data_IF_821733236141
#
_entry.id   IF_821733236141
#
_cell.length_a   1.000
_cell.length_b   1.000
_cell.length_c   1.000
_cell.angle_alpha   90.00
_cell.angle_beta   90.00
_cell.angle_gamma   90.00
#
_symmetry.space_group_name_H-M   'P 1'
#
loop_
_entity.id
_entity.type
_entity.pdbx_description
1 polymer ?
#
# COMPACT_ATOMS: atom_id res chain seq x y z
N UNK A 1 8.00 7.80 47.02
CA UNK A 1 8.51 6.27 47.85
C UNK A 1 7.87 6.71 49.67
N UNK A 2 7.46 7.69 50.41
CA UNK A 2 6.90 7.46 51.31
C UNK A 2 5.49 6.93 51.95
N UNK A 3 4.82 7.23 50.72
CA UNK A 3 3.65 6.73 50.95
C UNK A 3 3.95 5.19 50.42
N UNK A 4 4.44 4.42 50.20
CA UNK A 4 4.82 2.84 49.80
C UNK A 4 5.48 2.15 50.62
N UNK A 5 5.89 2.96 51.27
CA UNK A 5 6.97 2.62 53.01
C UNK A 5 6.03 2.53 54.00
N UNK A 6 5.19 2.89 53.68
CA UNK A 6 4.15 2.77 54.81
C UNK A 6 2.51 2.07 54.79
N UNK A 7 3.06 1.48 53.39
CA UNK A 7 1.75 0.29 53.12
C UNK A 7 1.64 -0.74 54.07
N UNK A 8 0.38 -1.31 54.33
CA UNK A 8 0.28 -2.52 54.67
C UNK A 8 -0.91 -3.14 54.38
N UNK A 9 -0.32 -4.42 54.22
CA UNK A 9 0.50 -5.34 54.40
C UNK A 9 2.39 -5.30 54.04
N UNK A 10 3.50 -5.66 54.49
CA UNK A 10 4.28 -4.57 53.88
C UNK A 10 4.83 -5.18 52.60
N UNK A 11 4.92 -4.70 51.63
CA UNK A 11 4.89 -4.80 50.62
C UNK A 11 6.57 -5.46 50.21
N UNK A 12 6.40 -6.75 49.05
CA UNK A 12 7.61 -7.46 48.59
C UNK A 12 8.32 -6.65 47.44
N UNK A 13 7.28 -6.32 46.69
CA UNK A 13 7.88 -5.81 45.45
C UNK A 13 7.10 -4.29 44.94
N UNK A 14 7.64 -3.46 44.46
CA UNK A 14 7.11 -2.16 44.33
C UNK A 14 7.33 -1.65 42.72
N UNK A 15 6.15 -2.08 41.81
CA UNK A 15 6.82 -1.80 40.54
C UNK A 15 5.91 -0.63 39.82
N UNK A 16 7.36 0.01 38.84
CA UNK A 16 7.28 1.40 38.09
C UNK A 16 6.90 1.04 36.85
N UNK A 17 5.61 0.84 35.73
CA UNK A 17 5.74 0.65 34.62
C UNK A 17 5.61 1.87 33.70
N UNK A 18 6.21 2.09 32.80
CA UNK A 18 6.29 3.12 31.93
C UNK A 18 5.73 3.12 30.54
N UNK A 19 5.78 3.68 29.77
CA UNK A 19 5.02 3.35 28.06
C UNK A 19 6.23 4.54 27.73
N UNK A 20 7.12 4.87 27.93
CA UNK A 20 8.56 5.55 28.00
C UNK A 20 9.96 4.53 27.47
N UNK A 21 10.48 4.50 26.72
CA UNK A 21 11.53 3.85 26.69
C UNK A 21 12.35 3.76 27.61
N UNK A 22 13.06 2.31 27.75
CA UNK A 22 14.31 1.92 28.91
C UNK A 22 14.98 3.12 28.84
N UNK A 23 15.31 3.49 29.77
CA UNK A 23 15.82 4.93 30.57
C UNK A 23 17.21 4.29 31.22
N UNK A 24 18.20 4.12 30.55
CA UNK A 24 19.74 4.02 31.46
C UNK A 24 20.12 4.23 32.63
N UNK A 25 19.59 5.87 32.90
CA UNK A 25 19.81 6.82 33.93
C UNK A 25 18.66 6.75 35.01
N UNK A 26 17.42 5.87 34.88
CA UNK A 26 16.65 5.71 35.63
C UNK A 26 16.89 4.67 36.18
N UNK A 27 16.95 3.51 35.79
CA UNK A 27 17.32 2.20 35.59
C UNK A 27 19.12 2.19 36.95
N UNK A 28 20.00 2.88 36.78
CA UNK A 28 20.72 3.14 37.28
C UNK A 28 20.71 3.63 38.59
N UNK A 29 19.37 4.39 38.49
CA UNK A 29 18.76 5.32 40.19
C UNK A 29 18.20 4.22 40.72
N UNK A 30 17.08 3.47 40.33
CA UNK A 30 16.12 2.26 40.99
C UNK A 30 17.48 1.08 41.60
N UNK A 31 18.43 0.91 40.76
CA UNK A 31 19.77 0.11 41.16
C UNK A 31 20.01 0.51 43.05
N UNK A 32 20.25 2.07 42.71
CA UNK A 32 21.01 2.68 44.03
C UNK A 32 19.71 2.28 44.47
N UNK A 33 18.87 2.55 44.84
CA UNK A 33 17.31 2.95 45.36
C UNK A 33 17.77 1.34 46.16
N UNK A 34 17.61 0.05 45.59
CA UNK A 34 17.44 -1.05 45.69
C UNK A 34 18.74 -1.23 46.82
N UNK A 35 19.99 -0.97 46.41
CA UNK A 35 20.84 -1.17 47.16
C UNK A 35 20.62 -0.54 48.89
N UNK A 36 20.10 0.69 49.11
CA UNK A 36 20.11 1.67 49.97
C UNK A 36 19.01 0.19 50.78
N UNK A 37 17.62 0.25 49.92
CA UNK A 37 16.51 -0.50 50.60
C UNK A 37 16.95 -2.60 50.99
N UNK A 38 17.95 -2.37 50.32
CA UNK A 38 18.30 -4.11 50.71
C UNK A 38 18.83 -4.40 51.56
N UNK A 39 19.49 -2.58 52.67
CA UNK A 39 19.90 -2.94 54.11
C UNK A 39 19.03 -2.93 54.91
N UNK A 40 18.24 -1.89 54.61
CA UNK A 40 17.24 -1.86 55.44
C UNK A 40 15.91 -3.24 55.29
N UNK A 41 16.41 -4.59 54.64
CA UNK A 41 15.16 -5.38 54.65
C UNK A 41 13.86 -4.82 53.96
N UNK A 42 13.97 -3.98 52.82
CA UNK A 42 12.41 -3.32 52.77
C UNK A 42 12.75 -4.28 51.24
N UNK A 43 11.08 -3.39 50.46
CA UNK A 43 10.59 -4.01 49.26
C UNK A 43 11.36 -3.59 48.21
N UNK A 44 11.39 -4.31 47.52
CA UNK A 44 12.73 -4.31 45.88
C UNK A 44 11.79 -3.43 45.05
N UNK A 45 12.26 -2.14 44.65
CA UNK A 45 11.61 -1.24 43.59
C UNK A 45 12.00 -1.94 41.72
N UNK A 46 10.88 -2.39 40.99
CA UNK A 46 11.26 -2.72 39.74
C UNK A 46 11.00 -1.34 38.83
N UNK A 47 11.62 -1.14 38.05
CA UNK A 47 11.09 -0.34 36.84
C UNK A 47 10.86 -0.77 35.89
N UNK A 48 10.22 -0.79 34.89
CA UNK A 48 9.96 -1.92 33.58
C UNK A 48 9.11 -0.40 32.61
N UNK A 49 9.98 -0.27 31.43
CA UNK A 49 9.73 0.63 30.63
C UNK A 49 9.46 -0.11 29.33
N UNK A 50 9.12 0.76 28.33
CA UNK A 50 8.17 0.33 27.27
C UNK A 50 9.00 -1.20 26.55
N UNK A 51 9.74 -1.24 26.19
CA UNK A 51 10.75 -2.54 25.88
C UNK A 51 10.60 -3.70 26.30
N UNK A 52 10.83 -3.38 27.87
CA UNK A 52 10.98 -4.61 28.81
C UNK A 52 9.25 -5.54 28.98
N UNK A 53 8.67 -3.81 29.28
CA UNK A 53 6.64 -4.51 29.09
C UNK A 53 6.78 -5.77 27.84
N UNK A 54 6.66 -4.49 26.39
CA UNK A 54 6.68 -6.06 25.43
C UNK A 54 7.40 -6.75 25.34
N UNK A 55 8.90 -6.73 25.96
CA UNK A 55 9.46 -8.36 25.64
C UNK A 55 8.96 -9.18 26.69
N UNK A 56 8.47 -9.17 27.94
CA UNK A 56 7.36 -9.88 28.77
C UNK A 56 6.17 -10.22 28.69
N UNK A 57 5.49 -9.47 27.90
CA UNK A 57 4.14 -9.89 27.54
C UNK A 57 4.48 -10.49 26.05
N UNK A 58 5.32 -10.68 24.81
CA UNK A 58 5.68 -11.30 24.32
C UNK A 58 5.96 -12.61 24.17
N UNK A 59 6.54 -13.18 25.58
CA UNK A 59 7.38 -14.19 26.20
C UNK A 59 5.78 -15.69 26.11
N UNK A 60 4.94 -14.96 26.42
CA UNK A 60 3.89 -15.94 26.01
C UNK A 60 2.67 -15.46 24.89
N UNK A 61 3.15 -15.76 24.06
CA UNK A 61 2.11 -15.23 22.42
C UNK A 61 0.90 -15.71 23.25
N UNK A 62 0.20 -16.73 23.90
CA UNK A 62 -0.95 -17.06 23.71
C UNK A 62 -1.74 -16.32 24.50
N UNK A 63 -1.12 -15.51 25.76
CA UNK A 63 -1.52 -14.79 26.91
C UNK A 63 -1.15 -13.17 26.08
N UNK A 64 -0.30 -12.89 25.18
CA UNK A 64 -0.02 -11.62 24.91
C UNK A 64 -1.36 -11.84 23.73
N UNK A 65 -1.86 -12.18 22.81
CA UNK A 65 -3.10 -12.54 22.37
C UNK A 65 -4.26 -12.17 22.47
N UNK A 66 -4.17 -13.08 23.43
CA UNK A 66 -5.67 -13.07 24.56
C UNK A 66 -6.25 -12.02 24.81
N UNK A 67 -5.03 -11.03 25.62
CA UNK A 67 -5.49 -9.67 26.33
C UNK A 67 -5.10 -8.69 25.25
N UNK A 68 -4.24 -8.44 24.00
CA UNK A 68 -3.50 -7.61 23.15
C UNK A 68 -3.60 -7.87 21.71
N UNK A 69 -4.44 -9.29 21.57
CA UNK A 69 -4.75 -9.48 20.33
C UNK A 69 -5.97 -8.21 20.10
N UNK A 70 -6.07 -8.33 18.51
CA UNK A 70 -7.84 -8.06 18.00
C UNK A 70 -8.59 -8.02 19.02
N UNK A 71 -9.26 -7.15 19.81
CA UNK A 71 -10.64 -7.35 20.47
C UNK A 71 -11.78 -7.22 19.46
N UNK A 72 -12.25 -8.84 19.39
CA UNK A 72 -13.43 -9.18 18.20
C UNK A 72 -12.81 -10.25 17.32
N UNK A 73 -13.81 -10.94 16.75
CA UNK A 73 -14.08 -12.17 15.93
C UNK A 73 -13.33 -12.04 14.62
N UNK A 74 -12.76 -10.84 14.78
CA UNK A 74 -12.14 -10.31 13.41
C UNK A 74 -11.09 -11.41 12.70
N UNK A 75 -11.10 -12.04 11.89
CA UNK A 75 -10.00 -12.59 10.94
C UNK A 75 -8.76 -11.68 11.07
N UNK A 76 -7.78 -11.99 11.97
CA UNK A 76 -6.10 -11.52 11.54
C UNK A 76 -5.51 -11.22 9.91
N UNK A 77 -5.66 -9.83 9.63
CA UNK A 77 -5.27 -9.60 8.33
C UNK A 77 -4.15 -9.35 8.60
N UNK A 78 -2.93 -10.54 8.52
CA UNK A 78 -1.55 -9.82 8.86
C UNK A 78 -0.94 -8.49 7.93
N UNK A 79 -0.14 -7.74 8.28
CA UNK A 79 0.25 -6.80 7.19
C UNK A 79 1.34 -7.48 6.54
N UNK A 80 1.26 -7.94 5.61
CA UNK A 80 2.46 -8.28 4.18
C UNK A 80 3.68 -7.48 3.77
N UNK A 81 2.86 -6.37 3.85
CA UNK A 81 4.12 -5.57 3.09
C UNK A 81 3.70 -4.22 3.25
N UNK A 82 4.87 -3.49 3.49
CA UNK A 82 4.61 -1.79 3.14
C UNK A 82 5.51 -1.28 2.46
N UNK A 83 5.41 -0.63 1.40
CA UNK A 83 5.68 0.17 0.37
C UNK A 83 5.26 1.88 0.71
N UNK A 84 6.03 2.59 -0.09
CA UNK A 84 6.40 3.97 0.01
C UNK A 84 6.36 4.76 -1.16
N UNK A 85 5.55 6.03 -1.15
CA UNK A 85 5.47 6.44 -2.45
C UNK A 85 5.72 8.04 -1.93
N UNK A 86 6.93 8.34 -2.80
CA UNK A 86 7.06 10.03 -2.90
C UNK A 86 6.46 10.75 -3.91
N UNK A 87 5.88 12.04 -4.03
CA UNK A 87 4.92 12.65 -4.85
C UNK A 87 4.31 11.42 -6.25
N UNK A 88 3.91 10.82 -5.94
CA UNK A 88 3.28 10.08 -6.79
C UNK A 88 4.18 8.48 -7.40
N UNK A 89 5.43 8.20 -6.68
CA UNK A 89 6.31 7.50 -7.27
C UNK A 89 6.52 6.03 -6.15
N UNK A 90 6.51 5.30 -6.40
CA UNK A 90 6.98 4.26 -5.90
C UNK A 90 8.40 3.71 -5.51
N UNK A 91 8.78 4.13 -3.71
CA UNK A 91 10.22 4.36 -3.71
C UNK A 91 10.99 3.14 -3.60
N UNK A 92 11.20 2.18 -4.96
CA UNK A 92 11.60 0.84 -4.86
C UNK A 92 12.34 0.83 -6.29
N UNK A 93 13.31 0.47 -6.23
CA UNK A 93 14.37 -0.06 -7.45
C UNK A 93 13.49 -1.08 -7.91
N UNK A 94 13.08 -1.62 -9.61
CA UNK A 94 13.09 -2.20 -9.94
C UNK A 94 13.51 -3.94 -9.40
N UNK A 95 14.19 -4.05 -9.64
CA UNK A 95 14.57 -5.66 -8.61
C UNK A 95 14.31 -5.49 -7.40
N UNK A 96 14.19 -4.59 -6.56
CA UNK A 96 13.44 -4.85 -5.20
C UNK A 96 11.91 -5.08 -5.41
N UNK A 97 11.36 -4.15 -6.27
CA UNK A 97 9.98 -4.49 -6.51
C UNK A 97 9.65 -6.04 -7.09
N UNK A 98 10.45 -5.90 -7.62
CA UNK A 98 9.99 -8.02 -8.41
C UNK A 98 10.51 -8.85 -7.58
N UNK A 99 11.64 -8.86 -6.60
CA UNK A 99 10.99 -9.51 -4.82
C UNK A 99 10.24 -9.72 -4.32
N UNK A 100 10.42 -8.33 -3.81
CA UNK A 100 8.67 -8.11 -2.83
C UNK A 100 7.84 -8.43 -3.50
N UNK A 101 7.08 -8.29 -4.60
CA UNK A 101 5.89 -8.55 -5.05
C UNK A 101 5.77 -10.29 -5.41
N UNK A 102 6.90 -11.13 -5.48
CA UNK A 102 7.11 -12.36 -5.07
C UNK A 102 6.60 -12.92 -4.04
N UNK A 103 7.39 -12.23 -3.02
CA UNK A 103 7.56 -12.67 -1.38
C UNK A 103 5.85 -12.17 -1.22
N UNK A 104 5.41 -10.87 -1.65
CA UNK A 104 4.02 -10.46 -1.71
C UNK A 104 2.68 -11.66 -1.62
N UNK A 105 3.24 -12.31 -3.04
CA UNK A 105 2.54 -13.40 -3.55
C UNK A 105 2.08 -14.69 -2.52
N UNK A 106 3.50 -15.17 -2.13
CA UNK A 106 3.51 -16.33 -1.65
C UNK A 106 3.10 -16.05 -0.12
N UNK A 107 2.93 -14.58 0.03
CA UNK A 107 2.57 -14.39 1.57
C UNK A 107 1.23 -14.54 1.36
N UNK A 108 0.63 -13.85 0.26
CA UNK A 108 -0.83 -14.18 -0.18
C UNK A 108 -1.63 -15.77 -0.08
N UNK A 109 -0.68 -16.55 -0.42
CA UNK A 109 -1.33 -18.09 -0.74
C UNK A 109 -1.23 -18.18 1.28
N UNK A 110 -0.37 -18.21 1.80
CA UNK A 110 -0.17 -18.41 3.38
C UNK A 110 -1.62 -17.57 3.98
N UNK A 111 -1.62 -16.37 3.85
CA UNK A 111 -2.24 -15.41 4.36
C UNK A 111 -3.15 -14.54 3.34
N UNK A 112 -4.49 -15.30 2.89
CA UNK A 112 -5.50 -15.05 1.89
C UNK A 112 -5.75 -13.33 2.42
N UNK A 113 -6.09 -13.45 3.50
CA UNK A 113 -6.79 -12.28 4.23
C UNK A 113 -5.98 -11.25 4.81
N UNK A 114 -4.63 -11.47 4.56
CA UNK A 114 -3.39 -10.17 4.67
C UNK A 114 -3.70 -8.95 4.20
N UNK A 115 -3.19 -7.88 4.45
CA UNK A 115 -3.04 -6.67 3.37
C UNK A 115 -2.03 -6.29 3.70
N UNK A 116 -1.74 -5.05 2.47
CA UNK A 116 -0.41 -4.86 1.98
C UNK A 116 -0.72 -2.79 2.56
N UNK A 117 0.19 -2.15 3.03
CA UNK A 117 -0.21 -0.89 3.05
C UNK A 117 0.95 -0.10 2.23
N UNK A 118 -0.16 0.61 1.21
CA UNK A 118 0.87 1.80 0.43
C UNK A 118 0.24 2.85 1.22
N UNK A 119 2.02 3.93 1.23
CA UNK A 119 1.62 5.12 1.63
C UNK A 119 2.80 6.06 0.91
N UNK A 120 1.82 7.43 0.85
CA UNK A 120 2.52 8.50 0.42
C UNK A 120 3.45 9.31 1.44
N UNK A 121 4.52 9.87 1.32
CA UNK A 121 5.01 10.76 1.98
C UNK A 121 4.59 11.90 2.95
N UNK A 122 3.40 12.09 1.47
CA UNK A 122 2.83 13.57 1.39
C UNK A 122 1.57 13.78 2.89
N UNK A 123 0.74 12.04 2.46
CA UNK A 123 0.13 11.79 3.69
C UNK A 123 0.74 11.91 5.19
N UNK A 124 1.84 11.31 5.31
CA UNK A 124 2.51 11.57 6.32
C UNK A 124 2.67 12.71 6.82
N UNK A 125 3.01 13.94 5.84
CA UNK A 125 3.63 15.35 6.43
C UNK A 125 2.17 16.24 6.38
N UNK A 126 1.07 15.87 5.53
CA UNK A 126 -0.15 16.95 5.95
C UNK A 126 -0.62 15.58 7.42
N UNK A 127 -0.49 14.92 7.87
CA UNK A 127 -1.24 13.78 9.28
C UNK A 127 -0.34 15.15 10.32
N UNK A 128 1.28 15.34 10.05
CA UNK A 128 1.85 16.20 10.92
C UNK A 128 1.03 17.38 11.05
N UNK A 129 0.93 17.95 10.14
CA UNK A 129 0.33 19.53 9.79
C UNK A 129 -0.94 19.43 10.36
N UNK A 130 -2.04 18.84 10.22
CA UNK A 130 -3.17 18.54 11.12
C UNK A 130 -2.94 18.07 12.34
N UNK A 131 -2.34 17.31 12.90
CA UNK A 131 -1.80 17.48 14.51
C UNK A 131 -1.52 18.49 14.95
N UNK A 132 -0.93 19.58 14.38
CA UNK A 132 -0.30 20.70 14.89
C UNK A 132 -1.47 21.83 15.37
N UNK A 133 -2.46 21.48 14.81
CA UNK A 133 -3.79 22.30 15.36
C UNK A 133 -4.37 21.83 16.27
N UNK A 134 -3.96 20.67 16.72
CA UNK A 134 -4.67 20.01 18.35
C UNK A 134 -4.60 20.91 19.41
N UNK A 135 -3.27 22.00 19.25
CA UNK A 135 -2.88 22.01 20.84
C UNK A 135 -3.87 23.06 21.35
N UNK A 136 -4.83 23.87 20.54
CA UNK A 136 -4.87 25.68 21.24
C UNK A 136 -6.58 25.20 20.59
N UNK A 137 -7.98 26.68 21.64
CA UNK A 137 -8.27 26.79 20.83
C UNK A 137 -8.73 27.58 19.64
N UNK A 138 -9.36 27.35 18.60
CA UNK A 138 -8.99 27.57 17.45
C UNK A 138 -9.73 28.66 16.67
N UNK A 139 -9.52 29.57 15.98
CA UNK A 139 -10.06 30.47 15.50
C UNK A 139 -10.65 30.08 14.36
N UNK A 140 -11.63 30.87 13.83
CA UNK A 140 -12.77 29.99 12.38
C UNK A 140 -11.59 30.03 11.50
N UNK A 141 -10.65 31.02 11.13
CA UNK A 141 -10.00 30.98 10.15
C UNK A 141 -9.03 29.73 10.14
N UNK A 142 -8.64 28.99 11.53
CA UNK A 142 -7.62 28.06 11.90
C UNK A 142 -8.48 26.62 11.61
N UNK A 143 -9.68 26.64 11.73
CA UNK A 143 -11.07 25.34 11.51
C UNK A 143 -11.00 25.56 10.22
N UNK A 144 -11.60 26.50 9.47
CA UNK A 144 -11.47 26.54 7.82
C UNK A 144 -9.98 25.74 7.39
N UNK A 145 -8.95 26.20 7.33
CA UNK A 145 -7.42 25.56 7.22
C UNK A 145 -7.69 23.88 7.77
N UNK A 146 -7.59 24.05 8.71
CA UNK A 146 -7.57 22.45 9.30
C UNK A 146 -8.56 21.23 8.32
N UNK A 147 -9.97 22.19 8.10
CA UNK A 147 -10.80 21.55 7.09
C UNK A 147 -10.19 21.21 5.66
N UNK A 148 -9.85 21.92 5.30
CA UNK A 148 -9.20 21.73 3.74
C UNK A 148 -8.14 20.95 3.69
N UNK A 149 -7.01 20.90 4.75
CA UNK A 149 -6.08 19.71 5.17
C UNK A 149 -6.69 18.39 5.08
N UNK A 150 -7.49 18.33 5.97
CA UNK A 150 -8.40 17.21 5.89
C UNK A 150 -9.31 16.79 4.36
N UNK A 151 -9.49 17.51 3.87
CA UNK A 151 -9.78 17.17 2.62
C UNK A 151 -9.06 16.40 1.83
N UNK A 152 -7.99 17.47 1.66
CA UNK A 152 -6.67 16.92 1.20
C UNK A 152 -6.20 15.66 1.23
N UNK A 153 -5.76 15.39 2.60
CA UNK A 153 -5.65 13.98 3.05
C UNK A 153 -6.67 13.05 2.46
N UNK A 154 -8.00 13.00 2.58
CA UNK A 154 -8.92 12.36 2.59
C UNK A 154 -8.70 11.65 1.04
N UNK A 155 -8.72 13.07 -0.15
CA UNK A 155 -7.89 12.13 -1.57
C UNK A 155 -7.31 11.71 -1.43
N UNK A 156 -5.75 11.98 -0.64
CA UNK A 156 -4.36 10.90 -0.46
C UNK A 156 -4.95 9.69 -0.32
N UNK A 157 -5.27 9.28 1.10
CA UNK A 157 -5.67 8.33 1.59
C UNK A 157 -6.60 7.33 0.43
N UNK A 158 -7.53 7.74 -0.20
CA UNK A 158 -8.89 6.67 -1.42
C UNK A 158 -7.71 6.69 -2.53
N UNK A 159 -6.44 7.60 -2.68
CA UNK A 159 -5.55 6.50 -3.77
C UNK A 159 -4.63 5.86 -2.84
N UNK A 160 -4.18 5.94 -1.69
CA UNK A 160 -3.77 4.72 -1.06
C UNK A 160 -4.21 3.32 -0.84
N UNK A 161 -5.51 3.39 -0.59
CA UNK A 161 -6.64 2.54 -0.39
C UNK A 161 -6.91 1.91 -2.16
N UNK A 162 -6.72 2.77 -3.12
CA UNK A 162 -7.14 2.04 -4.87
C UNK A 162 -5.82 1.24 -4.75
N UNK A 163 -4.77 1.70 -4.46
CA UNK A 163 -3.13 1.36 -4.77
C UNK A 163 -3.07 -0.07 -4.07
N UNK A 164 -3.84 0.07 -2.81
CA UNK A 164 -4.03 -1.10 -1.79
C UNK A 164 -4.58 -2.40 -2.71
N UNK A 165 -5.87 -1.92 -2.85
CA UNK A 165 -6.96 -2.70 -3.18
C UNK A 165 -6.35 -3.45 -4.49
N UNK A 166 -5.99 -2.42 -5.40
CA UNK A 166 -5.48 -3.21 -6.77
C UNK A 166 -4.19 -4.34 -6.84
N UNK A 167 -3.31 -3.99 -6.35
CA UNK A 167 -2.28 -4.88 -5.73
C UNK A 167 -2.37 -6.03 -5.33
N UNK A 168 -3.64 -5.72 -3.92
CA UNK A 168 -3.62 -7.01 -3.49
C UNK A 168 -4.35 -8.11 -4.58
N UNK A 169 -5.66 -7.16 -5.95
CA UNK A 169 -6.28 -8.32 -6.43
C UNK A 169 -5.64 -8.57 -7.40
N UNK A 170 -4.47 -8.05 -8.19
CA UNK A 170 -3.10 -8.76 -8.92
C UNK A 170 -2.09 -9.98 -8.58
N UNK A 171 -2.16 -10.42 -6.57
CA UNK A 171 -1.54 -11.35 -6.01
C UNK A 171 -2.85 -12.10 -5.52
N UNK A 172 -4.17 -11.91 -5.65
CA UNK A 172 -5.14 -12.99 -5.17
C UNK A 172 -5.92 -13.12 -6.87
N UNK A 173 -5.98 -12.67 -7.36
CA UNK A 173 -7.06 -13.07 -8.84
C UNK A 173 -6.06 -13.92 -9.85
N UNK A 174 -6.72 -15.11 -9.85
CA UNK A 174 -6.01 -16.11 -10.72
C UNK A 174 -5.73 -15.81 -11.79
N UNK A 175 -6.82 -15.42 -12.47
CA UNK A 175 -6.27 -14.62 -13.91
C UNK A 175 -5.57 -13.43 -14.32
N UNK A 176 -5.50 -12.41 -13.01
CA UNK A 176 -4.48 -11.09 -13.15
C UNK A 176 -2.93 -11.91 -12.58
N UNK A 177 -2.72 -12.76 -11.86
CA UNK A 177 -2.10 -13.22 -11.22
C UNK A 177 -1.27 -14.05 -12.34
N UNK A 178 -2.05 -14.70 -13.16
CA UNK A 178 -1.38 -16.18 -14.03
C UNK A 178 -0.69 -15.05 -15.31
N UNK A 179 -1.37 -13.62 -15.78
CA UNK A 179 -1.01 -13.43 -16.58
C UNK A 179 0.29 -12.52 -16.26
N UNK A 180 0.45 -11.73 -14.99
CA UNK A 180 1.50 -10.91 -14.59
C UNK A 180 2.86 -12.44 -14.51
N UNK A 181 2.67 -13.20 -14.15
CA UNK A 181 3.41 -13.96 -13.34
C UNK A 181 4.41 -15.01 -14.98
N UNK A 182 3.23 -15.51 -15.51
CA UNK A 182 3.27 -16.86 -17.08
C UNK A 182 3.37 -16.25 -17.95
N UNK A 183 3.01 -14.96 -18.30
CA UNK A 183 3.20 -14.35 -19.57
C UNK A 183 3.50 -13.42 -19.39
N UNK A 184 4.54 -12.90 -18.83
CA UNK A 184 4.86 -11.47 -19.02
C UNK A 184 5.89 -11.19 -17.96
N UNK A 185 6.23 -12.37 -17.63
CA UNK A 185 7.71 -12.49 -16.69
C UNK A 185 8.01 -11.66 -15.56
N UNK A 186 8.59 -12.47 -14.51
CA UNK A 186 8.62 -11.17 -13.71
C UNK A 186 8.96 -9.83 -13.24
N UNK A 187 9.88 -9.72 -14.25
CA UNK A 187 10.60 -8.34 -14.46
C UNK A 187 9.57 -7.40 -15.20
N UNK A 188 8.99 -7.87 -16.20
CA UNK A 188 8.18 -6.89 -16.54
C UNK A 188 6.55 -6.78 -15.25
N UNK A 189 6.36 -7.99 -14.89
CA UNK A 189 5.19 -7.71 -13.99
C UNK A 189 5.69 -6.50 -12.91
N UNK A 190 7.04 -6.55 -12.11
CA UNK A 190 7.35 -5.42 -11.35
C UNK A 190 6.77 -3.91 -12.31
N UNK A 191 7.27 -3.79 -13.06
CA UNK A 191 6.97 -2.89 -14.13
C UNK A 191 5.13 -2.34 -14.23
N UNK A 192 4.88 -3.24 -14.32
CA UNK A 192 3.27 -3.17 -14.67
C UNK A 192 2.78 -2.49 -13.45
N UNK A 193 3.05 -3.58 -12.25
CA UNK A 193 2.67 -2.81 -10.39
C UNK A 193 3.29 -1.24 -10.61
N UNK A 194 4.26 -1.13 -10.84
CA UNK A 194 5.05 0.21 -10.46
C UNK A 194 4.19 1.25 -11.27
N UNK A 195 4.14 0.71 -12.74
CA UNK A 195 2.95 1.91 -13.41
C UNK A 195 1.77 2.21 -13.30
N UNK A 196 1.11 1.18 -12.37
CA UNK A 196 -0.44 0.96 -11.65
C UNK A 196 -0.29 1.48 -10.36
N UNK A 197 0.67 1.71 -9.67
CA UNK A 197 1.00 2.29 -8.39
C UNK A 197 1.22 3.88 -8.84
N UNK A 198 2.09 3.80 -9.35
CA UNK A 198 2.39 5.43 -9.62
C UNK A 198 0.90 6.09 -10.27
N UNK A 199 0.71 5.37 -11.41
CA UNK A 199 -0.53 5.91 -12.03
C UNK A 199 -2.20 6.25 -10.94
N UNK A 200 -2.18 5.87 -9.78
CA UNK A 200 -3.35 5.68 -8.89
C UNK A 200 -2.91 6.98 -7.96
N UNK A 201 -1.33 6.59 -7.49
CA UNK A 201 -1.02 7.61 -6.95
C UNK A 201 -0.69 9.24 -7.41
N UNK A 202 -0.52 9.17 -8.64
CA UNK A 202 -0.32 10.58 -9.42
C UNK A 202 -1.91 11.43 -9.03
N UNK A 203 -1.87 13.11 -8.95
CA UNK A 203 -2.96 13.73 -9.01
C UNK A 203 -3.00 13.28 -10.50
N UNK A 204 -4.82 13.79 -10.21
CA UNK A 204 -5.45 13.85 -11.62
C UNK A 204 -4.98 15.07 -12.43
N UNK A 205 -5.22 15.26 -13.23
CA UNK A 205 -4.61 16.44 -14.05
C UNK A 205 -3.15 16.78 -13.88
N UNK A 206 -2.21 16.26 -13.27
CA UNK A 206 -1.17 16.29 -13.09
C UNK A 206 0.21 15.68 -14.45
N UNK A 207 -0.65 14.88 -15.52
CA UNK A 207 0.39 14.67 -16.56
C UNK A 207 -0.11 15.82 -17.69
N UNK A 208 1.30 16.39 -17.65
CA UNK A 208 1.50 17.33 -19.20
C UNK A 208 0.73 16.36 -20.32
N UNK A 209 -0.51 17.00 -21.04
CA UNK A 209 -1.01 16.71 -22.00
C UNK A 209 0.14 17.27 -23.19
N UNK A 210 0.96 16.87 -23.94
CA UNK A 210 1.65 16.93 -24.86
C UNK A 210 1.29 16.51 -26.10
N UNK A 211 0.23 15.31 -25.88
CA UNK A 211 -0.31 14.83 -27.55
C UNK A 211 -1.95 15.19 -27.22
N UNK A 212 -2.70 15.15 -28.60
CA UNK A 212 -3.84 14.85 -28.52
C UNK A 212 -4.49 13.72 -28.68
N UNK A 213 -3.78 12.64 -28.38
CA UNK A 213 -3.53 11.23 -29.26
C UNK A 213 -3.79 10.34 -27.95
N UNK A 214 -4.55 9.57 -28.20
CA UNK A 214 -5.33 8.32 -27.36
C UNK A 214 -5.00 7.00 -27.86
N UNK A 215 -4.51 5.78 -26.76
CA UNK A 215 -4.85 4.74 -26.95
C UNK A 215 -6.27 4.22 -26.43
N UNK A 216 -6.88 3.84 -27.19
CA UNK A 216 -8.10 3.33 -26.79
C UNK A 216 -7.99 1.85 -26.90
N UNK A 217 -8.81 1.40 -25.82
CA UNK A 217 -8.49 -0.17 -25.19
C UNK A 217 -10.11 -0.79 -25.22
N UNK A 218 -9.90 -1.98 -25.60
CA UNK A 218 -11.48 -2.49 -25.25
C UNK A 218 -11.42 -3.99 -25.11
N UNK A 219 -11.64 -4.82 -23.90
CA UNK A 219 -12.17 -6.26 -23.92
C UNK A 219 -12.66 -6.76 -25.33
N UNK A 220 -11.65 -7.82 -25.32
CA UNK A 220 -12.21 -8.76 -26.42
C UNK A 220 -13.57 -9.19 -27.51
N UNK A 221 -14.14 -9.52 -26.16
CA UNK A 221 -16.12 -9.74 -26.22
C UNK A 221 -16.82 -8.25 -26.24
N UNK A 222 -16.14 -7.68 -25.94
CA UNK A 222 -16.56 -6.07 -26.00
C UNK A 222 -18.28 -5.95 -25.71
N UNK A 223 -18.92 -6.88 -25.19
CA UNK A 223 -20.26 -6.83 -25.46
C UNK A 223 -21.32 -5.60 -25.23
N UNK A 224 -20.60 -4.62 -24.26
CA UNK A 224 -20.89 -3.24 -23.68
C UNK A 224 -20.39 -2.29 -24.70
N UNK A 225 -20.22 -2.15 -25.45
CA UNK A 225 -18.80 -1.27 -26.18
C UNK A 225 -18.61 -0.27 -25.16
N UNK A 226 -17.71 -0.85 -24.23
CA UNK A 226 -16.90 -0.51 -23.39
C UNK A 226 -15.43 -0.15 -23.07
N UNK A 227 -15.29 1.65 -23.38
CA UNK A 227 -13.78 1.66 -23.98
C UNK A 227 -12.54 2.41 -22.48
N UNK A 228 -11.79 1.93 -22.74
CA UNK A 228 -11.10 2.91 -21.80
C UNK A 228 -10.19 3.24 -22.71
N UNK A 229 -9.61 4.67 -22.34
CA UNK A 229 -8.82 5.55 -23.14
C UNK A 229 -7.67 5.89 -21.95
N UNK A 230 -6.42 5.85 -22.67
CA UNK A 230 -5.67 6.37 -22.23
C UNK A 230 -4.52 7.34 -23.23
N UNK A 231 -3.88 8.59 -22.33
CA UNK A 231 -3.07 9.56 -23.15
C UNK A 231 -1.78 9.42 -23.76
N UNK A 232 -1.31 9.28 -24.81
CA UNK A 232 0.15 8.57 -25.59
C UNK A 232 0.61 10.08 -25.50
N UNK A 233 1.80 9.99 -24.66
CA UNK A 233 3.00 10.85 -24.95
C UNK A 233 3.84 10.95 -26.09
N UNK A 234 4.58 11.25 -26.96
CA UNK A 234 5.31 11.76 -27.93
C UNK A 234 6.61 10.75 -27.81
N UNK A 235 6.78 9.75 -26.71
CA UNK A 235 7.53 9.26 -26.69
C UNK A 235 7.20 7.74 -26.42
N UNK A 236 6.05 7.40 -25.94
CA UNK A 236 4.97 6.36 -26.34
C UNK A 236 4.40 6.22 -27.98
N UNK A 237 4.54 7.33 -28.59
CA UNK A 237 3.93 6.90 -29.94
C UNK A 237 5.36 6.72 -30.77
N UNK A 238 6.29 7.35 -30.59
CA UNK A 238 7.83 6.98 -31.29
C UNK A 238 7.84 5.56 -30.57
N UNK A 239 7.68 5.00 -29.61
CA UNK A 239 7.95 3.34 -29.37
C UNK A 239 6.93 2.48 -30.16
N UNK A 240 5.29 3.08 -30.14
CA UNK A 240 4.64 2.26 -31.07
C UNK A 240 4.80 2.50 -32.83
N UNK A 241 5.64 3.35 -32.94
CA UNK A 241 6.04 3.35 -34.57
C UNK A 241 7.41 2.94 -35.04
N UNK A 242 8.36 2.92 -33.69
CA UNK A 242 9.62 2.08 -33.91
C UNK A 242 8.83 0.16 -33.88
N UNK A 243 8.20 -0.08 -33.25
CA UNK A 243 7.90 -1.43 -32.98
C UNK A 243 7.21 -1.91 -34.47
N UNK A 244 6.24 -0.86 -34.99
CA UNK A 244 5.19 -1.01 -36.29
C UNK A 244 6.35 -1.45 -37.56
N UNK A 245 7.17 -0.17 -37.48
CA UNK A 245 8.07 -0.43 -38.55
C UNK A 245 8.85 -1.72 -38.33
N UNK A 246 9.71 -2.09 -37.55
CA UNK A 246 9.88 -2.93 -37.22
C UNK A 246 9.31 -4.64 -37.82
N UNK A 247 7.88 -4.52 -37.34
CA UNK A 247 7.54 -5.50 -37.75
C UNK A 247 6.77 -5.65 -39.10
N UNK A 248 6.54 -4.42 -40.20
CA UNK A 248 6.29 -4.44 -41.61
C UNK A 248 7.70 -5.07 -41.85
N UNK A 249 8.97 -4.77 -41.53
CA UNK A 249 10.48 -4.98 -42.04
C UNK A 249 10.16 -6.91 -41.74
N UNK A 250 9.68 -7.47 -40.92
CA UNK A 250 9.58 -8.67 -40.22
C UNK A 250 9.10 -9.31 -40.96
N UNK A 251 7.43 -9.04 -40.81
CA UNK A 251 6.07 -9.85 -41.30
C UNK A 251 5.30 -9.45 -42.20
N UNK A 252 5.72 -8.41 -42.86
CA UNK A 252 4.97 -7.38 -44.03
C UNK A 252 3.88 -6.90 -43.74
N UNK A 253 3.19 -6.71 -41.81
CA UNK A 253 2.14 -6.29 -41.27
C UNK A 253 2.52 -5.61 -40.51
N UNK A 254 1.71 -4.49 -39.99
CA UNK A 254 1.69 -3.41 -38.73
C UNK A 254 1.15 -3.80 -37.81
N UNK A 255 1.62 -5.33 -37.53
CA UNK A 255 0.45 -5.97 -36.22
C UNK A 255 0.80 -5.15 -34.85
N UNK A 256 -0.01 -4.79 -34.51
CA UNK A 256 -0.16 -3.62 -33.22
C UNK A 256 -1.66 -3.38 -32.56
N UNK A 257 -2.84 -4.34 -33.07
CA UNK A 257 -4.28 -4.07 -33.28
C UNK A 257 -4.22 -4.73 -31.46
N UNK A 258 -3.50 -5.97 -30.65
CA UNK A 258 -3.82 -5.95 -29.80
C UNK A 258 -2.52 -5.39 -28.06
N UNK A 259 -3.19 -5.52 -26.87
CA UNK A 259 -1.84 -4.81 -26.07
C UNK A 259 -0.58 -5.98 -25.92
N UNK A 260 -0.78 -6.97 -26.19
CA UNK A 260 0.32 -7.63 -26.04
C UNK A 260 1.28 -7.36 -27.10
N UNK A 261 0.92 -6.85 -28.15
CA UNK A 261 1.67 -6.16 -29.15
C UNK A 261 2.03 -4.74 -28.77
N UNK A 262 2.11 -4.03 -27.76
CA UNK A 262 2.54 -3.03 -27.43
C UNK A 262 4.08 -3.29 -26.81
N UNK A 263 4.78 -2.38 -27.05
CA UNK A 263 6.45 -1.84 -26.59
C UNK A 263 6.10 -2.19 -25.30
N UNK A 264 7.42 -3.05 -24.39
CA UNK A 264 6.95 -2.66 -22.70
C UNK A 264 6.87 -1.73 -22.22
N UNK A 265 7.51 -0.49 -22.44
CA UNK A 265 7.04 0.96 -21.88
C UNK A 265 6.08 1.39 -21.91
N UNK A 266 5.37 1.24 -23.44
CA UNK A 266 3.66 1.41 -23.44
C UNK A 266 3.10 0.96 -22.87
N UNK A 267 2.96 -0.68 -22.73
CA UNK A 267 2.15 -1.38 -22.28
C UNK A 267 2.23 -1.64 -20.36
N UNK A 268 3.05 -1.43 -19.89
CA UNK A 268 3.74 -1.42 -18.57
C UNK A 268 3.50 0.27 -17.73
N UNK A 269 3.97 1.42 -18.64
CA UNK A 269 3.31 2.36 -18.26
C UNK A 269 1.87 3.26 -18.33
N UNK A 270 1.30 2.81 -19.43
CA UNK A 270 0.23 3.30 -19.94
C UNK A 270 -1.05 2.48 -19.91
N UNK A 271 -0.93 0.89 -21.03
CA UNK A 271 -2.11 -0.01 -20.79
C UNK A 271 -2.58 -0.43 -19.80
N UNK A 272 -1.62 -1.45 -19.40
CA UNK A 272 -1.98 -2.44 -18.29
C UNK A 272 -2.08 -1.37 -17.09
N UNK A 273 -2.03 -0.36 -16.37
CA UNK A 273 -2.25 0.73 -15.57
C UNK A 273 -3.75 1.26 -15.69
N UNK A 274 -4.14 1.68 -16.76
CA UNK A 274 -5.13 2.04 -16.96
C UNK A 274 -6.54 0.79 -17.40
N UNK A 275 -5.92 -0.17 -18.15
CA UNK A 275 -6.64 -1.48 -18.01
C UNK A 275 -7.75 -2.28 -16.30
N UNK A 276 -6.26 -2.30 -15.75
CA UNK A 276 -6.29 -2.43 -14.58
C UNK A 276 -7.01 -1.54 -13.43
N UNK A 277 -7.01 -0.26 -13.43
CA UNK A 277 -7.99 0.98 -12.77
C UNK A 277 -9.22 0.95 -13.38
N UNK A 278 -9.58 0.30 -14.65
CA UNK A 278 -10.69 0.28 -15.53
C UNK A 278 -11.62 -1.26 -15.22
N UNK A 279 -10.71 -2.09 -14.92
CA UNK A 279 -11.52 -3.27 -13.85
C UNK A 279 -11.87 -3.04 -12.32
N UNK A 280 -10.63 -2.23 -11.59
CA UNK A 280 -11.33 -1.91 -10.34
C UNK A 280 -12.93 -1.09 -10.09
N UNK A 281 -12.34 -0.41 -11.44
CA UNK A 281 -13.46 0.58 -11.43
C UNK A 281 -15.09 0.16 -11.70
N UNK A 282 -14.68 -1.03 -12.63
CA UNK A 282 -16.01 -2.06 -12.71
C UNK A 282 -16.57 -2.73 -11.88
N UNK A 283 -15.47 -3.17 -10.62
CA UNK A 283 -16.04 -3.94 -9.43
C UNK A 283 -16.45 -3.08 -8.53
N UNK A 284 -15.84 -1.72 -8.64
CA UNK A 284 -15.84 -0.74 -7.29
C UNK A 284 -17.14 -0.13 -7.37
N UNK A 285 -18.33 -0.05 -8.64
CA UNK A 285 -19.71 0.94 -8.81
C UNK A 285 -20.50 0.49 -7.77
N UNK A 286 -21.32 1.26 -7.79
CA UNK A 286 -22.77 0.90 -6.98
C UNK A 286 -23.38 0.13 -8.01
N UNK A 287 -23.33 0.51 -9.42
CA UNK A 287 -23.89 -1.23 -10.26
C UNK A 287 -23.26 -1.84 -10.20
N UNK A 288 -22.50 -2.76 -9.57
CA UNK A 288 -21.49 -3.70 -9.56
C UNK A 288 -21.57 -4.66 -10.32
N UNK A 289 -20.70 -4.49 -11.73
CA UNK A 289 -20.81 -5.76 -12.60
C UNK A 289 -20.27 -7.29 -12.03
N UNK A 290 -20.89 -8.22 -11.70
CA UNK A 290 -20.43 -9.65 -11.41
C UNK A 290 -18.77 -9.79 -11.71
N UNK A 291 -18.40 -10.37 -10.97
CA UNK A 291 -17.04 -10.22 -11.28
C UNK A 291 -17.05 -11.54 -12.53
N UNK A 292 -18.18 -12.64 -12.14
CA UNK A 292 -18.58 -13.79 -13.49
C UNK A 292 -18.97 -12.80 -15.01
N UNK A 293 -19.46 -12.01 -15.11
CA UNK A 293 -19.52 -11.18 -16.25
C UNK A 293 -18.19 -10.88 -16.65
N UNK A 294 -17.66 -9.69 -15.82
CA UNK A 294 -16.49 -10.07 -16.38
C UNK A 294 -15.43 -10.78 -17.00
N UNK A 295 -15.57 -11.57 -16.62
CA UNK A 295 -14.39 -12.99 -17.03
C UNK A 295 -15.38 -13.79 -18.10
N UNK A 296 -16.55 -13.25 -18.23
CA UNK A 296 -16.94 -13.98 -19.60
C UNK A 296 -17.48 -13.00 -20.68
N UNK A 297 -17.00 -11.71 -20.18
CA UNK A 297 -16.90 -10.21 -21.56
C UNK A 297 -15.18 -10.35 -21.97
N UNK A 298 -13.74 -11.04 -21.11
CA UNK A 298 -12.98 -11.59 -21.06
C UNK A 298 -12.47 -10.16 -20.52
N UNK A 299 -12.45 -10.07 -19.73
CA UNK A 299 -11.85 -8.30 -18.93
C UNK A 299 -10.53 -8.93 -18.61
N UNK A 300 -10.19 -9.55 -17.91
CA UNK A 300 -8.81 -10.32 -17.72
C UNK A 300 -7.70 -11.11 -18.69
N UNK A 301 -8.85 -11.35 -20.04
CA UNK A 301 -7.74 -11.62 -20.94
C UNK A 301 -6.80 -10.58 -21.32
N UNK A 302 -5.95 -9.81 -20.81
CA UNK A 302 -5.63 -8.43 -20.58
C UNK A 302 -4.55 -8.21 -22.18
N UNK A 303 -3.98 -9.74 -22.77
CA UNK A 303 -3.26 -9.30 -23.78
C UNK A 303 -3.80 -9.60 -25.11
N UNK A 304 -5.14 -9.57 -24.97
CA UNK A 304 -5.91 -10.10 -26.10
C UNK A 304 -6.85 -8.88 -26.30
N UNK A 305 -6.95 -7.86 -25.77
CA UNK A 305 -7.52 -6.39 -25.36
C UNK A 305 -6.98 -5.78 -26.77
N UNK A 306 -8.40 -5.50 -28.02
CA UNK A 306 -8.06 -5.03 -28.90
C UNK A 306 -7.63 -3.55 -28.60
N UNK A 307 -6.88 -2.64 -29.61
CA UNK A 307 -6.08 -1.44 -29.34
C UNK A 307 -6.83 -0.57 -31.09
N UNK A 308 -6.94 1.20 -30.37
CA UNK A 308 -7.02 1.80 -31.61
C UNK A 308 -6.29 3.11 -31.27
N UNK A 309 -5.52 3.48 -31.90
CA UNK A 309 -5.02 5.24 -31.90
C UNK A 309 -5.94 6.25 -32.34
N UNK A 310 -6.39 7.33 -32.09
CA UNK A 310 -7.50 8.26 -32.03
C UNK A 310 -6.71 9.54 -31.35
#
# INVERSE_FOLDING_TARGET
MLAAQKFRPKLKKFYILTTAPDDTALLAHVRSVNEKQKKNKSFEVVLLGWGEILRRALKDLQVAEKHFGPKGSASRSPLLGTWYTTRGRLEKTKTELSLDFQELWEDFQDWPNGHIVIRDRETDSLNLKIAAFSENPQSATQREQRLALRQQLRGLKRREDAAQEGVARMCTMTELRTYLYRVKEPKLAADCIAGFVNEVMTAPGSRPNTSSLFLRMHPPDNVRDERLSAYLNDLALKSIEDIKAKRVKMYNKPLTTTVDELPDDVFTQIAFPRIMRGILEALGDEQRVPITTLMAEGWFNIGQWELDIA
#
